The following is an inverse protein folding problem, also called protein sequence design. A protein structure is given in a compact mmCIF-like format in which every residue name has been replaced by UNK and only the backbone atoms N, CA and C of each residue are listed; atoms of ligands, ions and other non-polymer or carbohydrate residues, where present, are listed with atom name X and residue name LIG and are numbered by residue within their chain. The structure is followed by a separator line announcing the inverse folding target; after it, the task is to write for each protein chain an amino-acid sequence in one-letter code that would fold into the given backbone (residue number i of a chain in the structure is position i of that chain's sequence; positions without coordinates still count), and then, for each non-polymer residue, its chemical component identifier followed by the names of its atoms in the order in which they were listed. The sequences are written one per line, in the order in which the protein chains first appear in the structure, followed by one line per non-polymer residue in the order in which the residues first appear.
data_IF_611891476245
#
_entry.id   IF_611891476245
#
_cell.length_a   1.000
_cell.length_b   1.000
_cell.length_c   1.000
_cell.angle_alpha   90.00
_cell.angle_beta   90.00
_cell.angle_gamma   90.00
#
_symmetry.space_group_name_H-M   'P 1'
#
loop_
_entity.id
_entity.type
_entity.pdbx_description
1 polymer ?
#
# COMPACT_ATOMS: atom_id res chain seq x y z
N UNK A 1 -9.37 -7.60 6.48
CA UNK A 1 -9.47 -6.97 7.93
C UNK A 1 -9.93 -5.13 7.29
N UNK A 2 -11.42 -5.20 8.62
CA UNK A 2 -11.46 -3.68 8.36
C UNK A 2 -10.88 -2.29 8.10
N UNK A 3 -9.41 -2.28 8.84
CA UNK A 3 -9.15 -1.55 8.85
C UNK A 3 -7.84 -1.48 7.61
N UNK A 4 -7.43 -2.88 6.88
CA UNK A 4 -6.53 -2.39 5.97
C UNK A 4 -7.78 -2.09 4.93
N UNK A 5 -8.59 -2.29 4.74
CA UNK A 5 -9.91 -2.18 3.53
C UNK A 5 -9.44 -0.24 3.61
N UNK A 6 -9.77 -0.06 4.27
CA UNK A 6 -10.32 1.33 4.62
C UNK A 6 -9.03 2.28 4.34
N UNK A 7 -7.81 1.60 4.46
CA UNK A 7 -6.29 1.89 3.83
C UNK A 7 -6.38 1.95 2.17
N UNK A 8 -6.62 1.30 1.79
CA UNK A 8 -6.98 0.90 0.57
C UNK A 8 -7.53 1.61 -0.18
N UNK A 9 -8.78 1.86 0.57
CA UNK A 9 -10.15 2.28 -0.15
C UNK A 9 -9.85 4.22 -0.23
N UNK A 10 -8.79 4.64 0.39
CA UNK A 10 -8.66 5.70 0.85
C UNK A 10 -7.09 6.20 -0.03
N UNK A 11 -6.40 5.00 -0.05
CA UNK A 11 -5.14 5.19 -1.35
C UNK A 11 -5.73 5.37 -2.75
N UNK A 12 -6.88 4.25 -2.78
CA UNK A 12 -7.24 4.39 -4.09
C UNK A 12 -8.52 5.13 -4.37
N UNK A 13 -8.83 6.07 -3.87
CA UNK A 13 -9.64 7.34 -4.66
C UNK A 13 -8.45 8.51 -4.20
N UNK A 14 -7.14 8.94 -3.31
CA UNK A 14 -6.66 9.54 -3.76
C UNK A 14 -5.84 9.34 -4.67
N UNK A 15 -4.53 8.82 -4.35
CA UNK A 15 -3.92 8.30 -5.86
C UNK A 15 -3.39 7.58 -6.70
N UNK A 16 -4.79 5.97 -6.72
CA UNK A 16 -4.65 5.63 -7.75
C UNK A 16 -4.64 6.04 -9.45
N UNK A 17 -5.20 7.01 -9.31
CA UNK A 17 -5.19 8.19 -10.55
C UNK A 17 -4.04 8.43 -10.76
N UNK A 18 -2.78 8.73 -9.95
CA UNK A 18 -1.88 8.97 -10.26
C UNK A 18 -0.53 8.11 -10.56
N UNK A 19 -0.89 6.73 -10.19
CA UNK A 19 -0.23 5.48 -10.09
C UNK A 19 0.01 5.26 -11.93
N UNK A 20 1.27 5.07 -12.13
CA UNK A 20 2.06 4.37 -13.21
C UNK A 20 1.22 3.17 -13.61
N UNK A 21 1.90 2.61 -14.77
CA UNK A 21 1.30 1.02 -15.10
C UNK A 21 1.77 0.14 -14.04
N UNK A 22 3.27 0.14 -14.12
CA UNK A 22 3.87 -0.18 -13.38
C UNK A 22 3.45 -0.40 -12.04
N UNK A 23 2.98 0.73 -11.34
CA UNK A 23 3.03 0.97 -9.82
C UNK A 23 1.69 0.09 -9.85
N UNK A 24 0.35 0.23 -10.94
CA UNK A 24 -0.76 -0.75 -10.86
C UNK A 24 -0.25 -2.30 -10.28
N UNK A 25 0.56 -2.46 -11.15
CA UNK A 25 0.48 -3.96 -11.57
C UNK A 25 1.31 -4.38 -10.23
N UNK A 26 1.95 -3.67 -9.38
CA UNK A 26 2.63 -3.89 -8.61
C UNK A 26 2.01 -4.13 -6.92
N UNK A 27 0.68 -2.97 -7.10
CA UNK A 27 -0.48 -3.04 -6.15
C UNK A 27 -1.46 -3.99 -6.35
N UNK A 28 -1.23 -4.61 -8.03
CA UNK A 28 -2.48 -5.65 -7.95
C UNK A 28 -1.82 -7.43 -7.03
N UNK A 29 -0.28 -7.02 -7.27
CA UNK A 29 0.28 -8.33 -6.72
C UNK A 29 0.43 -8.21 -5.15
N UNK A 30 0.25 -6.83 -4.55
CA UNK A 30 0.48 -6.87 -3.58
C UNK A 30 -0.67 -7.52 -2.92
N UNK A 31 -2.10 -6.97 -3.46
CA UNK A 31 -3.45 -7.37 -2.96
C UNK A 31 -3.56 -8.42 -3.14
N UNK A 32 -2.80 -9.93 -3.35
CA UNK A 32 -2.74 -10.42 -3.81
C UNK A 32 -2.16 -11.42 -2.62
N UNK A 33 -1.15 -10.73 -1.55
CA UNK A 33 -1.04 -11.29 -0.23
C UNK A 33 -1.81 -11.01 0.75
N UNK A 34 -1.52 -11.79 1.79
CA UNK A 34 -1.92 -12.09 3.19
C UNK A 34 -2.25 -11.02 3.96
N UNK A 35 -3.82 -10.55 4.18
CA UNK A 35 -3.88 -9.42 5.27
C UNK A 35 -2.87 -8.96 6.15
N UNK A 36 -2.71 -10.00 7.25
CA UNK A 36 -1.73 -10.30 8.09
C UNK A 36 -0.45 -9.17 7.89
N UNK A 37 0.35 -9.85 6.47
CA UNK A 37 1.34 -9.84 6.03
C UNK A 37 1.60 -8.35 5.58
N UNK A 38 0.16 -7.56 4.81
CA UNK A 38 0.27 -6.50 3.93
C UNK A 38 -0.09 -5.38 5.02
N UNK A 39 -0.71 -5.37 6.78
CA UNK A 39 -0.52 -5.19 7.59
C UNK A 39 0.45 -4.78 8.11
N UNK A 40 1.46 -5.37 8.49
CA UNK A 40 2.77 -5.68 9.03
C UNK A 40 3.63 -4.48 8.18
N UNK A 41 3.54 -4.70 7.03
CA UNK A 41 4.42 -4.20 6.13
C UNK A 41 3.75 -2.08 5.92
N UNK A 42 2.89 -2.15 6.21
CA UNK A 42 2.08 -1.17 6.13
C UNK A 42 2.35 0.03 7.85
N UNK A 43 2.29 -1.06 8.66
CA UNK A 43 2.51 -0.64 10.19
C UNK A 43 3.99 -0.95 10.31
N UNK A 44 4.90 -1.26 9.08
CA UNK A 44 6.44 -0.99 9.42
C UNK A 44 6.92 -1.69 10.54
N UNK A 45 6.23 -3.04 10.77
CA UNK A 45 6.90 -4.34 11.63
C UNK A 45 7.73 -5.05 10.83
N UNK A 46 7.28 -5.41 9.75
CA UNK A 46 8.41 -5.61 8.83
C UNK A 46 8.69 -5.28 7.44
N UNK A 47 9.65 -5.25 6.69
CA UNK A 47 10.29 -4.77 5.37
C UNK A 47 9.59 -5.38 4.06
N UNK A 48 8.66 -4.87 3.33
CA UNK A 48 8.11 -5.63 2.21
C UNK A 48 9.44 -5.64 1.18
N UNK A 49 8.86 -6.87 0.04
CA UNK A 49 10.28 -7.13 -0.39
C UNK A 49 10.01 -5.85 -1.46
N UNK A 50 11.86 -5.57 -2.25
CA UNK A 50 11.85 -4.58 -3.21
C UNK A 50 10.84 -4.13 -4.11
N UNK A 51 9.97 -4.83 -4.86
CA UNK A 51 8.94 -4.85 -5.59
C UNK A 51 8.01 -4.09 -5.27
N UNK A 52 7.61 -4.10 -3.69
CA UNK A 52 6.44 -3.80 -3.38
C UNK A 52 7.04 -2.35 -2.60
N UNK A 53 8.29 -2.22 -2.02
CA UNK A 53 8.88 -0.73 -1.55
C UNK A 53 8.03 0.28 -1.83
N UNK A 54 7.90 1.07 -3.36
CA UNK A 54 7.64 1.98 -3.73
C UNK A 54 6.01 2.08 -3.44
N UNK A 55 4.97 0.91 -3.69
CA UNK A 55 3.83 1.03 -3.60
C UNK A 55 3.54 1.10 -2.05
N UNK A 56 3.79 0.59 -1.12
CA UNK A 56 4.11 0.50 0.35
C UNK A 56 4.43 1.82 0.83
N UNK A 57 5.51 2.49 0.70
CA UNK A 57 5.92 3.92 0.65
C UNK A 57 4.82 5.21 0.30
N UNK A 58 3.54 4.62 -1.35
CA UNK A 58 3.20 5.76 -1.11
C UNK A 58 2.09 5.62 -0.94
N UNK A 59 1.35 4.08 -0.29
CA UNK A 59 0.40 4.06 0.46
C UNK A 59 0.59 4.41 1.91
N UNK A 60 1.59 4.15 2.58
CA UNK A 60 2.20 4.94 3.94
C UNK A 60 1.99 6.15 4.17
N UNK A 61 2.98 6.97 3.05
CA UNK A 61 2.50 8.30 2.52
C UNK A 61 1.25 9.26 2.50
N UNK A 62 0.21 8.37 1.73
CA UNK A 62 -0.95 8.88 1.94
C UNK A 62 -1.96 8.49 3.56
N UNK A 63 -1.26 8.05 4.00
CA UNK A 63 -2.00 8.03 5.53
C UNK A 63 -1.15 9.38 6.21
N UNK A 64 -0.02 9.34 6.21
CA UNK A 64 0.90 9.77 7.23
C UNK A 64 1.40 11.29 6.86
N UNK A 65 0.67 12.42 6.90
CA UNK A 65 1.03 13.75 6.26
C UNK A 65 2.29 14.21 7.02
N UNK A 66 3.61 13.76 6.49
CA UNK A 66 4.89 14.03 7.46
C UNK A 66 4.69 15.74 7.58
N UNK A 67 4.79 16.06 8.83
CA UNK A 67 4.86 17.40 8.96
C UNK A 67 6.61 17.81 9.07
#
# INVERSE_FOLDING_TARGET
MLELDAWLTLFLDTRHGELSVQQQAAFARLLEQDDMVLFDWFTGEQAPPDEFLDVVALIRSTRYPRP
#
